data_IF_173358164172
#
_entry.id   IF_173358164172
#
_cell.length_a   1.000
_cell.length_b   1.000
_cell.length_c   1.000
_cell.angle_alpha   90.00
_cell.angle_beta   90.00
_cell.angle_gamma   90.00
#
_symmetry.space_group_name_H-M   'P 1'
#
loop_
_entity.id
_entity.type
_entity.pdbx_description
1 polymer ?
#
# COMPACT_ATOMS: atom_id res chain seq x y z
N UNK A 1 11.02 -6.26 4.02
CA UNK A 1 11.63 -4.85 3.60
C UNK A 1 10.63 -4.87 2.27
N UNK A 2 9.93 -5.63 1.54
CA UNK A 2 8.76 -5.24 0.40
C UNK A 2 7.91 -4.32 1.17
N UNK A 3 6.85 -4.05 2.96
CA UNK A 3 5.69 -3.24 3.13
C UNK A 3 6.40 -1.86 3.11
N UNK A 4 8.03 -1.74 3.36
CA UNK A 4 7.95 -0.43 3.52
C UNK A 4 8.17 0.29 1.94
N UNK A 5 8.68 -0.48 1.36
CA UNK A 5 8.33 -0.28 -0.09
C UNK A 5 7.08 0.22 -0.70
N UNK A 6 6.56 -0.48 -0.56
CA UNK A 6 4.44 -0.69 -0.59
C UNK A 6 4.15 0.68 -0.18
N UNK A 7 4.23 0.75 1.00
CA UNK A 7 3.88 2.33 1.78
C UNK A 7 4.31 3.57 1.34
N UNK A 8 5.22 3.15 0.97
CA UNK A 8 6.71 4.64 0.76
C UNK A 8 5.96 4.73 -0.70
N UNK A 9 5.36 4.02 -1.75
CA UNK A 9 5.10 4.18 -2.64
C UNK A 9 3.92 4.64 -2.96
N UNK A 10 2.89 4.63 -1.88
CA UNK A 10 1.68 4.84 -1.48
C UNK A 10 1.97 6.84 -1.06
N UNK A 11 3.20 7.00 -0.25
CA UNK A 11 3.01 8.15 0.43
C UNK A 11 3.68 9.06 -0.63
N UNK A 12 4.14 8.86 -1.48
CA UNK A 12 5.41 9.30 -2.98
C UNK A 12 4.08 10.11 -3.57
N UNK A 13 2.97 9.37 -4.18
CA UNK A 13 1.71 9.65 -5.06
C UNK A 13 1.46 11.21 -4.52
N UNK A 14 1.52 12.47 -4.88
CA UNK A 14 1.17 14.11 -4.69
C UNK A 14 -0.10 13.08 -4.30
N UNK A 15 -0.82 14.20 -3.61
CA UNK A 15 -2.51 14.10 -3.45
C UNK A 15 -3.39 15.06 -3.86
N UNK A 16 -2.41 16.12 -4.93
CA UNK A 16 -3.04 16.59 -6.03
C UNK A 16 -3.49 15.69 -7.33
N UNK A 17 -2.73 14.44 -7.17
CA UNK A 17 -2.57 13.55 -8.38
C UNK A 17 -3.77 12.85 -7.69
N UNK A 18 -4.15 12.60 -6.77
CA UNK A 18 -4.61 11.77 -5.88
C UNK A 18 -6.52 12.49 -5.99
N UNK A 19 -6.74 13.97 -5.78
CA UNK A 19 -7.55 14.63 -5.85
C UNK A 19 -8.42 14.51 -7.30
N UNK A 20 -7.65 14.91 -7.81
CA UNK A 20 -7.29 14.34 -9.64
C UNK A 20 -7.94 13.02 -10.18
N UNK A 21 -8.29 12.06 -9.18
CA UNK A 21 -8.91 11.14 -9.35
C UNK A 21 -7.87 9.61 -10.29
N UNK A 22 -8.90 8.90 -10.37
CA UNK A 22 -7.85 7.52 -10.83
C UNK A 22 -7.25 7.54 -12.20
N UNK A 23 -7.96 8.28 -13.39
CA UNK A 23 -6.71 8.69 -14.44
C UNK A 23 -5.65 9.23 -13.94
N UNK A 24 -5.66 10.25 -13.14
CA UNK A 24 -4.02 10.90 -13.02
C UNK A 24 -3.08 10.38 -12.19
N UNK A 25 -3.88 9.61 -11.16
CA UNK A 25 -3.16 8.20 -9.85
C UNK A 25 -2.81 7.42 -11.15
N UNK A 26 -3.36 6.79 -11.67
CA UNK A 26 -2.99 5.77 -13.02
C UNK A 26 -1.75 6.56 -13.88
N UNK A 27 -1.39 7.56 -14.27
CA UNK A 27 -0.67 8.26 -15.54
C UNK A 27 0.54 8.19 -14.45
N UNK A 28 0.40 8.65 -13.47
CA UNK A 28 1.28 9.17 -12.52
C UNK A 28 1.77 8.00 -12.19
N UNK A 29 1.29 7.02 -11.49
CA UNK A 29 2.14 5.83 -11.25
C UNK A 29 2.92 5.30 -12.39
N UNK A 30 2.63 4.93 -13.93
CA UNK A 30 3.04 4.54 -14.88
C UNK A 30 4.58 5.50 -15.33
N UNK A 31 4.53 6.61 -15.08
CA UNK A 31 5.38 7.83 -15.30
C UNK A 31 6.60 7.51 -14.84
N UNK A 32 6.12 7.24 -13.28
CA UNK A 32 7.34 7.90 -12.18
C UNK A 32 7.52 6.40 -11.19
N UNK A 33 6.82 5.21 -11.47
CA UNK A 33 7.07 3.68 -11.24
C UNK A 33 7.18 2.52 -12.15
N UNK A 34 7.73 2.99 -13.35
CA UNK A 34 7.70 1.70 -14.37
C UNK A 34 8.18 0.83 -13.94
N UNK A 35 9.22 0.84 -13.14
CA UNK A 35 9.82 -0.42 -12.80
C UNK A 35 8.70 -1.31 -11.38
N UNK A 36 8.26 -0.71 -10.62
CA UNK A 36 6.97 -1.16 -9.84
C UNK A 36 6.09 -1.93 -10.57
N UNK A 37 5.77 -1.49 -11.62
CA UNK A 37 5.07 -2.42 -12.56
C UNK A 37 5.43 -3.58 -13.44
N UNK A 38 6.45 -4.07 -13.18
CA UNK A 38 7.20 -5.12 -13.42
C UNK A 38 6.73 -6.54 -12.88
N UNK A 39 6.02 -7.56 -13.17
CA UNK A 39 5.44 -8.64 -12.67
C UNK A 39 6.93 -9.50 -12.43
N UNK A 40 7.24 -9.15 -10.94
CA UNK A 40 8.60 -10.30 -10.28
C UNK A 40 7.98 -11.40 -9.49
N UNK A 41 7.32 -12.29 -10.30
CA UNK A 41 6.52 -13.75 -9.63
C UNK A 41 7.99 -14.06 -8.94
N UNK A 42 7.72 -14.51 -7.33
CA UNK A 42 8.64 -14.91 -6.36
C UNK A 42 9.82 -13.97 -5.95
N UNK A 43 9.13 -12.86 -5.82
CA UNK A 43 10.15 -11.40 -5.14
C UNK A 43 10.24 -11.11 -3.94
N UNK A 44 10.88 -10.86 -3.18
CA UNK A 44 10.77 -9.71 -2.30
C UNK A 44 10.28 -8.46 -2.39
N UNK A 45 9.38 -8.07 -3.43
CA UNK A 45 8.64 -6.74 -4.12
C UNK A 45 7.71 -7.50 -4.31
N UNK A 46 6.69 -8.77 -3.96
CA UNK A 46 5.87 -8.88 -4.20
C UNK A 46 4.14 -7.95 -3.82
N UNK A 47 4.34 -7.15 -2.85
CA UNK A 47 3.21 -6.66 -2.15
C UNK A 47 3.27 -5.38 -2.62
N UNK A 48 4.94 -4.50 -2.64
CA UNK A 48 4.98 -3.31 -3.54
C UNK A 48 4.27 -3.62 -4.77
N UNK A 49 4.64 -4.68 -5.41
CA UNK A 49 4.59 -5.21 -7.23
C UNK A 49 2.86 -5.28 -7.45
N UNK A 50 2.30 -5.63 -5.98
CA UNK A 50 1.01 -5.90 -6.06
C UNK A 50 0.10 -4.63 -5.92
N UNK A 51 0.63 -3.35 -5.44
CA UNK A 51 0.17 -2.73 -5.01
C UNK A 51 -0.10 -1.37 -6.07
N UNK A 52 1.14 -1.47 -7.27
CA UNK A 52 1.71 -0.99 -7.88
C UNK A 52 1.07 -1.60 -9.27
N UNK A 53 0.45 -2.44 -9.41
CA UNK A 53 0.06 -3.09 -10.25
C UNK A 53 -1.73 -2.55 -10.57
N UNK A 54 -2.23 -2.73 -8.85
CA UNK A 54 -3.34 -2.26 -8.33
C UNK A 54 -4.37 -0.93 -8.89
N UNK A 55 -2.91 -0.07 -9.06
CA UNK A 55 -2.95 1.09 -8.98
C UNK A 55 -2.93 1.75 -10.46
N UNK A 56 -2.28 0.65 -10.83
CA UNK A 56 -1.95 0.86 -12.48
C UNK A 56 -3.33 0.31 -13.88
N UNK A 57 -4.03 -0.68 -12.79
CA UNK A 57 -5.17 -1.15 -12.89
C UNK A 57 -6.19 -0.82 -12.65
N UNK A 58 -6.24 0.81 -11.51
CA UNK A 58 -7.33 1.33 -11.17
C UNK A 58 -8.21 -0.10 -10.50
N UNK A 59 -8.26 -0.46 -9.77
CA UNK A 59 -8.45 -1.79 -8.97
C UNK A 59 -8.66 -1.38 -7.70
N UNK A 60 -7.67 -0.26 -7.32
CA UNK A 60 -7.79 0.59 -6.06
C UNK A 60 -7.85 2.16 -6.41
N UNK A 61 -9.22 2.67 -5.90
CA UNK A 61 -9.64 3.86 -5.92
C UNK A 61 -8.76 4.84 -5.32
N UNK A 62 -8.34 6.16 -5.74
CA UNK A 62 -7.20 7.21 -5.53
C UNK A 62 -7.96 7.52 -4.32
N UNK A 63 -9.32 7.78 -3.76
CA UNK A 63 -9.69 7.59 -2.72
C UNK A 63 -9.37 7.20 -1.66
N UNK A 64 -9.60 5.83 -1.89
CA UNK A 64 -8.59 4.63 -1.14
C UNK A 64 -7.49 5.09 -0.89
N UNK A 65 -6.23 5.18 -1.90
CA UNK A 65 -5.11 5.44 -1.24
C UNK A 65 -4.80 6.77 -0.63
N UNK A 66 -5.50 7.77 -1.09
CA UNK A 66 -5.79 9.11 -0.46
C UNK A 66 -6.00 8.31 1.61
N UNK A 67 -6.83 7.30 1.90
CA UNK A 67 -7.03 7.26 2.97
C UNK A 67 -6.55 5.87 3.95
N UNK A 68 -5.57 5.47 3.00
CA UNK A 68 -3.98 4.79 2.90
C UNK A 68 -3.27 5.98 3.85
N UNK A 69 -3.08 6.59 3.03
CA UNK A 69 -1.94 8.08 2.93
C UNK A 69 -1.88 8.70 4.89
N UNK A 70 -3.50 8.63 4.97
CA UNK A 70 -3.98 9.45 6.34
C UNK A 70 -3.80 8.67 7.45
N UNK A 71 -4.07 7.14 6.98
CA UNK A 71 -3.60 5.69 8.26
C UNK A 71 -2.21 5.63 8.42
N UNK A 72 -1.02 5.81 7.26
CA UNK A 72 0.08 5.71 7.73
C UNK A 72 0.45 7.24 8.43
N UNK A 73 -0.34 8.24 8.34
CA UNK A 73 0.42 9.31 8.45
C UNK A 73 -0.31 9.55 10.18
N UNK A 74 -1.33 8.92 10.83
CA UNK A 74 -2.04 8.64 11.86
C UNK A 74 -1.16 7.71 12.80
N UNK A 75 -0.91 6.61 12.35
CA UNK A 75 0.22 5.44 12.66
C UNK A 75 1.45 6.15 13.21
N UNK A 76 2.29 7.09 12.52
CA UNK A 76 3.18 7.66 12.79
C UNK A 76 4.34 7.73 11.44
N UNK A 77 3.64 7.30 10.84
CA UNK A 77 4.76 7.19 9.31
C UNK A 77 5.02 5.50 8.99
N UNK A 78 5.51 5.63 7.73
CA UNK A 78 5.59 3.98 7.39
C UNK A 78 6.56 3.22 8.22
N UNK A 79 7.79 3.87 8.65
CA UNK A 79 8.69 3.00 9.53
C UNK A 79 8.04 2.80 11.18
N UNK A 80 6.87 3.20 11.66
CA UNK A 80 6.42 2.90 12.59
C UNK A 80 5.30 2.21 12.28
N UNK A 81 4.24 2.16 11.00
CA UNK A 81 3.86 1.17 11.27
C UNK A 81 4.18 -0.18 10.49
N UNK A 82 5.24 -0.16 9.34
CA UNK A 82 6.31 -0.91 9.19
C UNK A 82 6.60 -2.09 10.51
N UNK A 83 6.94 -1.29 11.75
CA UNK A 83 7.46 -2.01 12.85
C UNK A 83 6.28 -2.60 13.63
N UNK A 84 5.28 -1.70 13.57
CA UNK A 84 4.23 -2.96 13.86
C UNK A 84 4.02 -4.12 13.42
N UNK A 85 3.74 -4.01 11.97
CA UNK A 85 3.43 -5.23 11.24
C UNK A 85 4.57 -6.11 11.45
N UNK A 86 5.68 -5.78 11.54
CA UNK A 86 6.80 -6.26 12.34
C UNK A 86 6.51 -7.42 13.17
N UNK A 87 6.48 -6.51 14.35
CA UNK A 87 6.19 -7.72 15.89
C UNK A 87 4.53 -8.28 15.72
N UNK A 88 4.04 -7.77 15.04
CA UNK A 88 2.89 -8.61 15.03
C UNK A 88 3.09 -10.19 13.57
N UNK A 89 4.28 -10.09 13.22
CA UNK A 89 4.59 -11.11 12.63
C UNK A 89 4.36 -11.40 11.08
N UNK A 90 3.88 -9.64 10.58
CA UNK A 90 3.14 -9.59 9.34
C UNK A 90 1.68 -10.65 9.46
N UNK A 91 1.62 -11.02 10.57
CA UNK A 91 0.03 -11.66 10.28
C UNK A 91 -0.87 -10.94 10.43
N UNK A 92 -2.00 -10.53 9.85
CA UNK A 92 -3.23 -10.13 9.33
C UNK A 92 -4.16 -10.15 11.01
N UNK A 93 -4.40 -11.00 11.40
CA UNK A 93 -5.53 -11.25 12.22
C UNK A 93 -4.61 -10.21 13.65
N UNK A 94 -3.23 -10.71 14.04
CA UNK A 94 -2.75 -10.11 14.49
C UNK A 94 -2.81 -8.62 14.68
N UNK A 95 -2.10 -8.19 13.50
CA UNK A 95 -2.29 -6.06 13.30
C UNK A 95 -3.50 -6.03 13.58
N UNK A 96 -4.23 -6.97 12.82
CA UNK A 96 -5.72 -6.44 13.28
C UNK A 96 -6.58 -6.52 15.01
N UNK A 97 -5.71 -7.24 15.69
CA UNK A 97 -5.74 -7.41 17.18
C UNK A 97 -5.30 -6.34 17.75
N UNK A 98 -4.42 -5.69 16.99
CA UNK A 98 -3.38 -4.80 17.65
C UNK A 98 -4.63 -2.83 17.27
N UNK A 99 -5.04 -3.12 16.47
CA UNK A 99 -6.21 -2.08 16.02
C UNK A 99 -5.60 -0.57 16.15
N UNK A 100 -6.72 0.26 16.22
CA UNK A 100 -5.74 1.56 15.70
C UNK A 100 -5.51 1.91 14.58
N UNK A 101 -4.99 2.89 14.17
CA UNK A 101 -4.50 2.84 12.49
C UNK A 101 -3.94 2.00 11.99
N UNK A 102 -3.00 0.86 12.55
CA UNK A 102 -2.29 -0.13 12.22
C UNK A 102 -3.42 -1.29 12.04
N UNK A 103 -4.24 -1.76 12.21
CA UNK A 103 -5.38 -2.88 12.17
C UNK A 103 -5.93 -2.04 10.97
N UNK A 104 -6.81 -0.60 11.37
CA UNK A 104 -7.39 0.14 10.17
C UNK A 104 -6.70 -0.21 8.75
N UNK A 105 -5.37 0.22 8.61
CA UNK A 105 -4.75 0.22 7.03
C UNK A 105 -4.24 -0.93 6.91
N UNK A 106 -4.59 -2.32 7.39
CA UNK A 106 -4.76 -3.42 7.26
C UNK A 106 -6.05 -3.53 7.09
N UNK A 107 -7.00 -3.90 7.32
CA UNK A 107 -8.41 -3.46 6.35
C UNK A 107 -8.16 -3.14 5.28
N UNK A 108 -8.04 -1.77 4.57
CA UNK A 108 -7.76 -1.21 3.50
C UNK A 108 -7.29 -2.44 2.50
N UNK A 109 -5.91 -2.20 3.19
CA UNK A 109 -4.96 -2.75 2.29
C UNK A 109 -5.75 -4.60 1.84
N UNK A 110 -6.22 -5.24 3.07
CA UNK A 110 -6.57 -6.65 2.84
C UNK A 110 -7.75 -7.04 1.77
N UNK A 111 -8.40 -6.19 1.89
CA UNK A 111 -9.87 -5.88 1.27
C UNK A 111 -9.33 -6.51 -0.84
N UNK A 112 -7.98 -6.74 -1.42
CA UNK A 112 -7.58 -7.19 -2.26
C UNK A 112 -6.88 -8.66 -2.18
N UNK A 113 -7.34 -9.43 -2.42
CA UNK A 113 -6.38 -11.35 -2.30
C UNK A 113 -5.21 -11.17 -2.92
N UNK A 114 -4.67 -10.14 -3.95
CA UNK A 114 -3.35 -10.36 -4.39
C UNK A 114 -2.33 -9.32 -3.79
N UNK A 115 -3.04 -8.24 -2.64
CA UNK A 115 -2.52 -7.45 -1.59
C UNK A 115 -1.88 -8.35 -0.64
N UNK A 116 -3.15 -9.23 0.03
CA UNK A 116 -3.46 -10.36 0.82
C UNK A 116 -2.38 -11.19 0.86
N UNK A 117 -1.90 -12.05 -0.06
CA UNK A 117 -0.91 -12.86 -0.61
C UNK A 117 0.39 -12.24 -0.80
N UNK A 118 0.18 -10.96 -1.05
CA UNK A 118 1.86 -10.03 -1.20
C UNK A 118 2.48 -9.59 -0.35
N UNK A 119 1.62 -9.47 0.66
CA UNK A 119 1.95 -8.65 1.94
C UNK A 119 1.92 -8.99 3.26
N UNK A 120 1.27 -10.17 3.42
CA UNK A 120 0.77 -10.88 4.88
C UNK A 120 0.91 -12.53 4.73
#
# INVERSE_FOLDING_TARGET
>A
MDMTAALSLLESIPDSVLLAGDEATRQWTKENHPESLKETRGSILACTAAIATLIATTAIPAAKILKIKKLITAGGGVAKVVKLYWGASFNYEKIRAIGGAAGALALEIVGDTAIKKGCF
#
